data_IF_430173425116
#
_entry.id   IF_430173425116
#
_cell.length_a   1.000
_cell.length_b   1.000
_cell.length_c   1.000
_cell.angle_alpha   90.00
_cell.angle_beta   90.00
_cell.angle_gamma   90.00
#
_symmetry.space_group_name_H-M   'P 1'
#
loop_
_entity.id
_entity.type
_entity.pdbx_description
1 polymer ?
#
# COMPACT_ATOMS: atom_id res chain seq x y z
N UNK A 1 9.89 14.44 13.28
CA UNK A 1 9.30 14.38 14.86
C UNK A 1 10.16 14.63 15.70
N UNK A 2 9.43 15.30 16.85
CA UNK A 2 10.13 16.18 17.73
C UNK A 2 10.69 15.11 18.89
N UNK A 3 11.94 14.86 19.28
CA UNK A 3 12.39 14.20 20.76
C UNK A 3 12.77 15.12 21.63
N UNK A 4 12.26 14.62 22.97
CA UNK A 4 12.01 15.38 23.84
C UNK A 4 13.14 15.36 25.04
N UNK A 5 13.71 16.48 25.63
CA UNK A 5 14.61 15.80 26.57
C UNK A 5 14.74 16.68 27.96
N UNK A 6 14.65 17.08 28.68
CA UNK A 6 13.33 16.15 29.48
C UNK A 6 12.62 15.53 29.03
N UNK A 7 11.68 13.88 29.09
CA UNK A 7 9.78 13.91 28.66
C UNK A 7 9.33 14.90 28.95
N UNK A 8 8.15 15.44 28.65
CA UNK A 8 7.06 16.30 29.29
C UNK A 8 5.86 15.10 29.35
N UNK A 9 5.70 15.91 30.65
CA UNK A 9 4.28 15.05 31.42
C UNK A 9 3.08 15.97 30.44
N UNK A 10 2.31 15.05 30.64
CA UNK A 10 1.36 15.20 29.42
C UNK A 10 -0.22 14.24 30.45
N UNK A 11 -1.02 14.42 31.22
CA UNK A 11 -2.35 14.00 31.61
C UNK A 11 -1.64 12.47 32.24
N UNK A 12 -0.89 12.98 33.07
CA UNK A 12 -0.10 11.82 33.31
C UNK A 12 0.49 10.51 32.71
N UNK A 13 1.11 10.67 31.44
CA UNK A 13 1.86 9.88 30.42
C UNK A 13 3.00 10.85 30.37
N UNK A 14 4.20 10.44 30.76
CA UNK A 14 5.50 10.59 30.13
C UNK A 14 5.80 10.28 28.31
N UNK A 15 5.71 11.91 27.61
CA UNK A 15 5.76 11.69 26.29
C UNK A 15 7.42 12.21 26.17
N UNK A 16 7.51 10.88 25.41
CA UNK A 16 9.28 11.51 24.89
C UNK A 16 9.43 12.00 23.34
N UNK A 17 8.63 11.70 22.51
CA UNK A 17 8.20 11.48 21.03
C UNK A 17 6.40 12.66 20.38
N UNK A 18 6.62 14.02 19.96
CA UNK A 18 5.83 14.36 19.46
C UNK A 18 5.62 14.93 18.26
N UNK A 19 4.26 15.06 17.49
CA UNK A 19 4.36 15.08 15.79
C UNK A 19 4.75 16.88 15.57
N UNK A 20 5.68 16.89 14.70
CA UNK A 20 6.00 18.27 14.14
C UNK A 20 5.37 18.53 12.63
N UNK A 21 4.17 17.76 12.66
CA UNK A 21 3.18 17.59 11.19
C UNK A 21 4.13 17.43 10.32
N UNK A 22 4.25 18.66 9.26
CA UNK A 22 5.10 18.87 8.40
C UNK A 22 5.97 19.54 8.30
N UNK A 23 7.34 19.77 7.17
CA UNK A 23 7.64 20.96 7.14
C UNK A 23 7.20 22.80 7.10
N UNK A 24 5.94 22.50 6.09
CA UNK A 24 5.45 24.24 6.04
C UNK A 24 5.00 24.28 7.76
N UNK A 25 4.55 23.51 8.39
CA UNK A 25 4.23 23.54 9.77
C UNK A 25 5.24 23.87 10.95
N UNK A 26 6.40 23.25 10.46
CA UNK A 26 7.22 23.27 11.47
C UNK A 26 8.18 24.69 11.02
N UNK A 27 7.88 25.60 9.91
CA UNK A 27 8.39 26.55 9.33
C UNK A 27 8.06 27.84 10.28
N UNK A 28 6.11 27.75 9.91
CA UNK A 28 4.87 28.41 10.27
C UNK A 28 5.44 28.72 11.89
N UNK A 29 5.50 27.93 12.51
CA UNK A 29 5.78 27.93 14.15
C UNK A 29 6.93 28.30 14.31
N UNK A 30 7.80 28.29 13.44
CA UNK A 30 9.88 28.40 13.62
C UNK A 30 10.19 27.61 14.33
N UNK A 31 9.52 26.29 14.57
CA UNK A 31 10.17 25.06 15.14
C UNK A 31 11.74 24.73 14.20
N UNK A 32 11.96 24.86 13.28
CA UNK A 32 13.12 24.54 12.53
C UNK A 32 14.17 24.96 13.21
N UNK A 33 14.24 26.46 14.11
CA UNK A 33 15.03 26.82 14.26
C UNK A 33 15.53 27.07 15.99
N UNK A 34 14.44 25.90 16.53
CA UNK A 34 14.53 26.32 18.12
C UNK A 34 14.61 24.57 18.24
N UNK A 35 15.47 23.55 17.85
CA UNK A 35 16.29 22.90 18.11
C UNK A 35 16.87 23.06 19.76
N UNK A 36 16.62 22.60 20.68
CA UNK A 36 17.13 23.00 21.60
C UNK A 36 16.41 23.92 22.66
N UNK A 37 15.67 24.72 22.17
CA UNK A 37 15.00 25.32 22.88
C UNK A 37 13.63 24.85 23.89
N UNK A 38 12.62 25.46 24.72
CA UNK A 38 11.85 24.89 25.61
C UNK A 38 10.61 24.72 24.48
N UNK A 39 9.65 23.68 24.24
CA UNK A 39 8.55 23.80 23.83
C UNK A 39 7.24 23.64 24.17
N UNK A 40 6.10 23.76 23.66
CA UNK A 40 4.54 23.84 24.21
C UNK A 40 4.19 22.69 23.58
N UNK A 41 4.15 21.41 24.34
CA UNK A 41 3.47 20.33 24.09
C UNK A 41 2.63 20.15 24.26
N UNK A 42 0.95 19.82 23.10
CA UNK A 42 -0.43 19.31 24.08
C UNK A 42 -0.60 17.71 23.31
N UNK A 43 -1.94 17.28 23.63
CA UNK A 43 -2.28 16.29 23.20
C UNK A 43 -3.65 16.82 22.29
N UNK A 44 -3.19 16.63 21.03
CA UNK A 44 -4.28 16.63 19.69
C UNK A 44 -5.84 15.70 20.19
N UNK A 45 -6.57 15.87 20.88
CA UNK A 45 -7.91 15.04 21.26
C UNK A 45 -7.49 13.58 21.63
N UNK A 46 -7.06 13.88 22.91
CA UNK A 46 -6.38 13.21 23.92
C UNK A 46 -5.49 12.08 23.68
N UNK A 47 -4.91 12.24 22.69
CA UNK A 47 -4.47 10.66 22.21
C UNK A 47 -3.44 10.72 21.00
N UNK A 48 -2.96 12.06 20.60
CA UNK A 48 -1.60 12.41 19.70
C UNK A 48 -0.95 13.37 20.66
N UNK A 49 0.24 13.15 21.30
CA UNK A 49 1.40 14.48 21.25
C UNK A 49 1.54 15.07 20.14
N UNK A 50 1.52 16.21 20.44
CA UNK A 50 2.00 17.43 19.00
C UNK A 50 2.65 18.68 19.28
N UNK A 51 3.84 19.19 18.82
CA UNK A 51 4.33 20.43 19.39
C UNK A 51 3.48 21.89 18.94
N UNK A 52 3.07 22.69 19.97
CA UNK A 52 2.56 23.57 19.53
C UNK A 52 3.07 24.81 18.66
N UNK A 53 4.13 24.74 20.00
CA UNK A 53 5.34 26.19 19.33
C UNK A 53 6.59 26.47 20.12
N UNK A 54 7.07 27.74 20.34
CA UNK A 54 7.93 27.59 21.23
C UNK A 54 7.61 28.04 22.15
N UNK A 55 7.87 27.81 23.80
CA UNK A 55 7.01 28.27 24.94
C UNK A 55 6.94 29.69 25.16
N UNK A 56 8.53 30.47 24.70
CA UNK A 56 8.62 31.82 24.75
C UNK A 56 7.27 32.45 23.98
N UNK A 57 6.80 32.13 23.31
CA UNK A 57 5.62 32.44 22.63
C UNK A 57 4.32 32.78 23.35
N UNK A 58 4.33 31.80 24.66
CA UNK A 58 3.17 31.64 25.59
C UNK A 58 2.99 32.18 26.45
N UNK A 59 4.41 32.37 27.40
CA UNK A 59 4.49 32.55 28.78
C UNK A 59 5.48 33.81 28.51
N UNK A 60 4.69 34.72 29.59
CA UNK A 60 5.88 35.60 30.05
C UNK A 60 6.50 35.86 30.59
N UNK A 61 8.05 36.16 30.90
CA UNK A 61 9.60 35.87 31.47
C UNK A 61 9.56 35.64 33.09
N UNK A 62 8.40 36.34 33.54
CA UNK A 62 7.57 36.84 35.03
C UNK A 62 7.51 35.10 35.49
N UNK A 63 8.66 34.25 35.98
CA UNK A 63 8.33 33.13 36.17
C UNK A 63 9.05 32.08 36.03
N UNK A 64 9.98 31.94 34.95
CA UNK A 64 10.87 30.99 34.51
C UNK A 64 12.26 31.12 35.06
N UNK A 65 11.98 29.87 36.19
CA UNK A 65 14.37 29.87 36.96
C UNK A 65 14.97 30.07 35.39
N UNK A 66 16.20 30.93 35.10
CA UNK A 66 16.73 30.85 34.83
C UNK A 66 17.67 29.83 33.97
N UNK A 67 16.55 29.23 33.09
CA UNK A 67 17.28 27.69 31.96
C UNK A 67 18.30 28.37 31.03
N UNK A 68 19.48 28.67 32.08
CA UNK A 68 20.22 28.98 31.09
C UNK A 68 20.66 28.28 29.66
N UNK A 69 19.65 28.78 28.78
CA UNK A 69 19.90 27.45 27.18
C UNK A 69 20.96 27.87 26.98
N UNK A 70 22.36 26.67 27.57
CA UNK A 70 23.88 26.87 26.85
C UNK A 70 23.51 25.71 25.37
N UNK A 71 22.86 25.17 24.92
CA UNK A 71 22.56 24.78 23.89
C UNK A 71 22.64 25.29 22.62
N UNK A 72 23.82 24.73 21.37
CA UNK A 72 23.93 25.13 19.79
C UNK A 72 22.43 25.45 19.77
N UNK A 73 21.37 26.03 19.68
CA UNK A 73 21.12 26.82 18.65
C UNK A 73 20.55 25.57 16.95
N UNK A 74 20.50 24.72 16.04
CA UNK A 74 20.89 23.96 15.28
C UNK A 74 19.40 24.51 14.22
N UNK A 75 19.46 24.71 13.07
CA UNK A 75 18.77 24.73 12.26
C UNK A 75 18.19 23.51 11.25
N UNK A 76 17.12 22.81 11.72
CA UNK A 76 16.82 21.22 11.22
C UNK A 76 16.47 21.72 9.95
N UNK A 77 16.76 21.41 8.77
CA UNK A 77 17.02 21.40 7.24
C UNK A 77 15.75 20.27 6.73
N UNK A 78 15.27 20.31 5.48
CA UNK A 78 14.38 19.08 5.35
C UNK A 78 15.53 18.08 4.69
N UNK A 79 15.56 16.35 5.09
CA UNK A 79 16.59 15.92 4.02
C UNK A 79 16.05 16.23 2.75
N UNK A 80 17.52 15.86 2.16
CA UNK A 80 17.47 16.10 0.63
C UNK A 80 17.27 14.13 -0.34
N UNK A 81 17.86 13.91 0.75
CA UNK A 81 17.49 12.07 0.63
C UNK A 81 16.77 11.26 1.83
N UNK A 82 15.92 10.03 1.23
CA UNK A 82 15.03 9.56 2.33
C UNK A 82 16.27 8.65 2.77
N UNK A 83 15.98 9.19 5.07
CA UNK A 83 16.58 8.01 5.16
C UNK A 83 16.53 6.72 5.45
N UNK A 84 15.30 6.29 4.42
CA UNK A 84 15.04 4.97 4.83
C UNK A 84 15.96 4.03 3.38
N UNK A 85 15.65 4.86 2.36
CA UNK A 85 16.45 4.01 1.10
C UNK A 85 17.35 4.87 0.42
N UNK A 86 18.01 6.48 0.52
CA UNK A 86 18.35 7.06 -0.08
C UNK A 86 17.63 7.98 -1.70
N UNK A 87 16.54 7.58 -1.90
CA UNK A 87 16.24 8.25 -3.09
C UNK A 87 15.69 9.67 -2.33
N UNK A 88 15.84 10.77 -3.25
CA UNK A 88 15.25 12.10 -3.42
C UNK A 88 14.17 11.92 -2.65
N UNK A 89 14.36 13.29 -1.89
CA UNK A 89 12.91 13.62 -1.22
C UNK A 89 12.49 14.88 -1.93
N UNK A 90 11.60 15.06 -2.17
CA UNK A 90 10.78 16.27 -3.01
C UNK A 90 9.35 16.92 -2.50
N UNK A 91 9.57 18.07 -2.44
CA UNK A 91 7.78 18.57 -2.13
C UNK A 91 6.61 18.23 -2.92
N UNK A 92 5.79 17.35 -2.89
CA UNK A 92 5.35 16.68 -3.49
C UNK A 92 3.69 17.95 -3.10
N UNK A 93 2.92 17.90 -4.13
CA UNK A 93 1.46 19.18 -3.87
C UNK A 93 0.73 17.88 -3.14
N UNK A 94 -0.06 19.00 -2.07
CA UNK A 94 -1.20 18.67 -1.62
C UNK A 94 -2.49 18.28 -2.87
N UNK A 95 -2.86 17.26 -3.58
CA UNK A 95 -3.96 17.16 -4.13
C UNK A 95 -4.90 17.30 -3.05
N UNK A 96 -5.79 18.43 -3.44
CA UNK A 96 -7.65 17.93 -2.96
C UNK A 96 -8.25 16.94 -3.55
N UNK A 97 -9.50 16.37 -2.97
CA UNK A 97 -10.34 16.02 -3.25
C UNK A 97 -10.83 16.73 -4.67
N UNK A 98 -10.39 16.62 -5.53
CA UNK A 98 -10.73 16.59 -7.04
C UNK A 98 -10.06 17.59 -7.44
N UNK A 99 -8.76 17.08 -7.69
CA UNK A 99 -7.25 17.54 -8.63
C UNK A 99 -6.85 18.55 -8.95
N UNK A 100 -7.63 19.70 -7.62
CA UNK A 100 -7.43 21.08 -7.56
C UNK A 100 -5.71 20.96 -6.17
N UNK A 101 -5.05 21.98 -6.63
CA UNK A 101 -3.60 21.63 -6.33
C UNK A 101 -4.36 22.71 -5.17
N UNK A 102 -3.59 22.43 -3.58
CA UNK A 102 -3.54 23.33 -2.49
C UNK A 102 -2.40 24.37 -2.82
N UNK A 103 -2.24 25.40 -3.10
CA UNK A 103 -0.87 26.48 -3.40
C UNK A 103 -0.19 26.40 -2.18
N UNK A 104 -0.31 25.92 -1.18
CA UNK A 104 0.36 26.41 0.64
C UNK A 104 0.43 25.02 1.65
N UNK A 105 0.35 23.80 1.28
CA UNK A 105 1.03 22.66 1.86
C UNK A 105 1.79 21.60 1.34
N UNK A 106 2.72 21.82 0.49
CA UNK A 106 3.37 20.64 -0.28
C UNK A 106 4.17 19.57 1.19
N UNK A 107 4.30 18.23 0.88
CA UNK A 107 4.21 17.79 2.15
C UNK A 107 5.72 17.05 1.59
N UNK A 108 7.13 17.03 2.07
CA UNK A 108 7.60 15.92 1.62
C UNK A 108 7.83 14.48 1.32
N UNK A 109 7.94 13.99 0.43
CA UNK A 109 8.47 12.57 0.03
C UNK A 109 9.25 12.00 -0.34
N UNK A 110 9.94 10.87 -0.26
CA UNK A 110 10.61 10.05 -0.89
C UNK A 110 9.95 9.95 -2.05
N UNK A 111 10.60 9.97 -3.24
CA UNK A 111 10.46 9.66 -4.66
C UNK A 111 10.86 8.40 -5.62
N UNK A 112 11.47 7.23 -4.18
CA UNK A 112 11.66 6.10 -4.31
C UNK A 112 10.36 4.64 -4.27
N UNK A 113 9.32 5.39 -4.83
CA UNK A 113 8.24 4.62 -4.92
C UNK A 113 8.51 2.78 -4.59
N UNK A 114 8.88 2.66 -5.82
CA UNK A 114 9.00 0.87 -6.43
C UNK A 114 10.26 0.04 -5.27
N UNK A 115 11.00 0.97 -4.16
CA UNK A 115 11.56 0.02 -3.40
C UNK A 115 11.76 0.33 -2.66
N UNK A 116 11.22 1.57 -1.96
CA UNK A 116 11.63 2.22 -0.61
C UNK A 116 10.93 1.43 0.47
N UNK A 117 11.88 0.83 1.71
CA UNK A 117 11.12 0.10 2.66
C UNK A 117 10.37 0.19 3.31
N UNK A 118 10.39 1.76 3.71
CA UNK A 118 9.44 2.46 4.68
C UNK A 118 8.24 2.51 3.94
N UNK A 119 7.67 2.12 2.47
CA UNK A 119 6.70 1.92 2.10
C UNK A 119 6.50 1.04 1.24
N UNK A 120 7.35 -0.61 1.71
CA UNK A 120 6.63 -1.53 1.02
C UNK A 120 5.43 -2.48 1.29
N UNK A 121 5.24 -2.23 2.71
CA UNK A 121 3.85 -2.66 3.19
C UNK A 121 2.64 -2.49 2.47
N UNK A 122 2.37 -0.85 2.40
CA UNK A 122 1.40 -0.23 1.93
C UNK A 122 1.49 -0.16 0.52
N UNK A 123 2.87 -0.21 -0.18
CA UNK A 123 3.01 -0.48 -1.61
C UNK A 123 2.32 -1.53 -2.04
N UNK A 124 2.75 -2.78 -1.27
CA UNK A 124 2.26 -4.57 -1.64
C UNK A 124 0.85 -4.30 -1.36
N UNK A 125 0.67 -3.91 -0.51
CA UNK A 125 -1.46 -4.24 0.26
C UNK A 125 -2.06 -3.38 -0.78
N UNK A 126 -1.62 -2.20 -2.12
CA UNK A 126 -2.06 -1.71 -2.74
C UNK A 126 -2.10 -2.06 -4.48
N UNK A 127 -0.80 -2.48 -4.40
CA UNK A 127 -0.42 -3.73 -5.46
C UNK A 127 -1.67 -5.12 -5.80
N UNK A 128 -1.93 -5.53 -4.48
CA UNK A 128 -2.15 -6.92 -4.33
C UNK A 128 -3.95 -6.46 -4.33
N UNK A 129 -4.69 -5.26 -4.24
CA UNK A 129 -5.29 -4.96 -3.43
C UNK A 129 -6.95 -5.16 -4.61
N UNK A 130 -7.89 -5.40 -4.61
CA UNK A 130 -8.96 -5.67 -5.28
C UNK A 130 -9.02 -4.60 -6.81
N UNK A 131 -8.99 -3.58 -6.50
CA UNK A 131 -9.00 -2.74 -7.62
C UNK A 131 -7.15 -2.26 -8.21
N UNK A 132 -6.38 -3.65 -7.76
CA UNK A 132 -5.37 -3.18 -8.65
C UNK A 132 -4.87 -4.34 -9.44
N UNK A 133 -4.41 -5.65 -8.82
CA UNK A 133 -4.00 -7.13 -9.26
C UNK A 133 -4.93 -7.75 -8.67
N UNK A 134 -6.05 -7.59 -7.92
CA UNK A 134 -6.75 -8.72 -7.24
C UNK A 134 -6.05 -9.66 -7.20
N UNK A 135 -5.38 -9.91 -6.18
CA UNK A 135 -4.48 -10.98 -5.71
C UNK A 135 -5.53 -11.42 -4.53
N UNK A 136 -6.07 -12.31 -4.24
CA UNK A 136 -6.75 -13.32 -2.54
C UNK A 136 -5.78 -13.68 -2.40
N UNK A 137 -6.05 -13.62 -0.72
CA UNK A 137 -5.51 -14.34 0.77
C UNK A 137 -4.49 -13.41 0.61
N UNK A 138 -3.62 -12.59 0.52
CA UNK A 138 -3.02 -11.53 1.13
C UNK A 138 -3.64 -10.61 2.02
N UNK A 139 -3.43 -10.63 3.43
CA UNK A 139 -3.97 -9.91 4.48
C UNK A 139 -2.65 -9.22 4.60
N UNK A 140 -3.04 -7.84 5.02
CA UNK A 140 -1.98 -6.78 5.30
C UNK A 140 -1.21 -7.20 6.35
N UNK A 141 -1.69 -7.84 7.59
CA UNK A 141 -0.50 -8.32 8.13
C UNK A 141 0.27 -9.11 7.85
N UNK A 142 0.51 -10.11 7.28
CA UNK A 142 0.65 -10.75 6.03
C UNK A 142 1.59 -10.25 5.46
N UNK A 143 1.65 -9.35 4.89
CA UNK A 143 2.06 -8.57 3.99
C UNK A 143 3.08 -7.60 4.64
N UNK A 144 3.18 -6.88 5.81
CA UNK A 144 3.98 -6.43 6.98
C UNK A 144 4.66 -7.42 7.19
N UNK A 145 4.38 -8.65 7.69
CA UNK A 145 4.99 -9.72 7.81
C UNK A 145 6.24 -9.84 7.00
N UNK A 146 5.83 -10.47 5.54
CA UNK A 146 7.13 -10.28 4.65
C UNK A 146 8.06 -9.80 4.36
N UNK A 147 7.66 -7.80 4.69
CA UNK A 147 8.68 -6.83 4.62
C UNK A 147 9.09 -7.23 5.24
N UNK A 148 9.02 -7.44 6.61
CA UNK A 148 9.72 -7.16 8.14
C UNK A 148 10.53 -8.21 7.66
N UNK A 149 9.77 -9.49 7.21
CA UNK A 149 11.57 -10.46 7.21
C UNK A 149 12.10 -10.63 5.75
N UNK A 150 12.28 -9.42 5.08
CA UNK A 150 12.65 -9.34 3.90
C UNK A 150 12.67 -10.47 2.74
N UNK A 151 11.47 -11.01 3.15
CA UNK A 151 11.23 -11.92 2.09
C UNK A 151 10.48 -11.41 0.96
N UNK A 152 9.59 -10.61 0.86
CA UNK A 152 9.19 -8.99 -0.31
C UNK A 152 9.44 -8.27 0.09
N UNK A 153 10.01 -7.19 -0.86
CA UNK A 153 10.62 -6.28 -0.75
C UNK A 153 10.23 -4.99 -1.97
N UNK A 154 9.61 -5.82 -3.11
CA UNK A 154 9.45 -5.09 -4.04
C UNK A 154 8.39 -5.97 -4.50
N UNK A 155 6.80 -5.70 -5.34
CA UNK A 155 6.00 -5.86 -6.34
C UNK A 155 6.27 -7.67 -6.87
N UNK A 156 7.45 -6.97 -7.49
CA UNK A 156 8.00 -8.41 -8.50
C UNK A 156 8.74 -9.64 -7.75
N UNK A 157 9.17 -9.40 -6.33
CA UNK A 157 9.08 -10.51 -5.72
C UNK A 157 8.10 -11.25 -5.16
N UNK A 158 6.87 -10.83 -5.12
CA UNK A 158 5.70 -11.96 -4.82
C UNK A 158 5.82 -13.20 -6.57
N UNK A 159 6.33 -12.86 -7.34
CA UNK A 159 5.85 -13.54 -8.63
C UNK A 159 7.04 -14.65 -9.14
N UNK A 160 8.08 -14.22 -7.54
CA UNK A 160 9.58 -15.04 -7.68
C UNK A 160 9.59 -15.98 -6.39
N UNK A 161 8.14 -16.26 -5.71
CA UNK A 161 8.22 -16.69 -4.37
C UNK A 161 8.03 -17.94 -4.46
N UNK A 162 7.10 -18.33 -5.19
CA UNK A 162 7.02 -19.76 -5.88
C UNK A 162 8.84 -20.76 -6.35
N UNK A 163 8.68 -19.98 -6.80
CA UNK A 163 10.35 -20.12 -7.33
C UNK A 163 11.39 -20.57 -6.58
N UNK A 164 11.17 -19.49 -6.02
CA UNK A 164 12.14 -19.14 -4.62
C UNK A 164 12.28 -20.66 -3.87
N UNK A 165 10.99 -21.13 -3.91
CA UNK A 165 10.60 -22.12 -2.99
C UNK A 165 9.94 -23.11 -3.07
N UNK A 166 10.33 -23.73 -4.63
CA UNK A 166 9.78 -24.75 -4.78
C UNK A 166 10.29 -26.47 -4.45
N UNK A 167 11.22 -25.97 -3.52
CA UNK A 167 11.96 -27.23 -2.94
C UNK A 167 11.18 -27.72 -1.77
N UNK A 168 10.22 -26.86 -1.00
CA UNK A 168 9.47 -27.12 0.08
C UNK A 168 7.99 -27.42 0.02
N UNK A 169 7.06 -27.55 -1.66
CA UNK A 169 6.25 -27.80 -1.68
C UNK A 169 6.07 -28.94 -1.79
N UNK A 170 6.79 -30.34 -1.86
CA UNK A 170 6.22 -31.53 -2.14
C UNK A 170 6.80 -32.13 -0.63
N UNK A 171 5.82 -33.30 -0.34
CA UNK A 171 5.77 -33.99 1.15
C UNK A 171 6.84 -35.02 0.92
N UNK A 172 7.36 -35.07 2.28
CA UNK A 172 8.03 -35.74 2.45
C UNK A 172 8.11 -37.76 2.36
N UNK A 173 7.70 -37.74 1.40
CA UNK A 173 7.66 -39.07 0.57
C UNK A 173 8.94 -39.30 0.07
N UNK A 174 9.75 -38.73 -0.56
CA UNK A 174 11.06 -38.90 -0.61
C UNK A 174 11.94 -38.22 0.50
N UNK A 175 12.50 -39.54 0.93
CA UNK A 175 13.28 -39.64 1.95
C UNK A 175 14.75 -39.05 1.21
N UNK A 176 15.21 -37.91 1.61
CA UNK A 176 16.32 -37.11 1.50
C UNK A 176 16.02 -35.39 1.84
N UNK A 177 15.04 -34.95 2.85
CA UNK A 177 14.95 -33.36 3.03
C UNK A 177 14.67 -33.16 3.96
N UNK A 178 15.20 -33.31 5.19
CA UNK A 178 14.86 -32.72 6.67
C UNK A 178 15.47 -31.59 6.94
N UNK A 179 15.55 -30.94 7.28
CA UNK A 179 16.17 -29.81 8.16
C UNK A 179 16.79 -30.36 9.14
N UNK A 180 17.60 -31.12 9.55
CA UNK A 180 18.42 -31.38 10.61
C UNK A 180 18.35 -30.28 11.62
N UNK A 181 18.42 -30.62 13.01
CA UNK A 181 18.21 -29.97 13.94
C UNK A 181 19.85 -30.08 14.28
N UNK A 182 20.35 -29.14 13.68
CA UNK A 182 21.47 -28.99 14.03
C UNK A 182 21.98 -27.30 14.60
N UNK A 183 20.70 -26.89 15.70
CA UNK A 183 21.43 -26.03 16.22
C UNK A 183 23.50 -26.31 16.89
N UNK A 184 24.46 -25.64 16.68
CA UNK A 184 25.62 -25.67 17.05
C UNK A 184 26.33 -26.21 15.95
N UNK A 185 26.98 -25.30 14.78
CA UNK A 185 27.93 -25.42 14.41
C UNK A 185 28.13 -23.73 13.53
N UNK A 186 29.14 -23.36 14.77
CA UNK A 186 29.11 -21.62 14.01
C UNK A 186 30.14 -22.13 12.29
N UNK A 187 29.52 -21.74 11.52
CA UNK A 187 31.06 -21.36 10.31
C UNK A 187 31.56 -20.13 10.69
N UNK A 188 32.98 -20.40 10.08
CA UNK A 188 34.45 -19.71 10.08
C UNK A 188 33.99 -19.63 8.11
N UNK A 189 34.52 -18.66 8.08
CA UNK A 189 34.75 -17.46 7.00
C UNK A 189 33.84 -16.96 6.38
N UNK A 190 33.58 -15.54 6.43
CA UNK A 190 33.13 -14.29 4.96
C UNK A 190 32.25 -14.86 4.18
N UNK A 191 31.16 -15.24 4.24
CA UNK A 191 29.82 -14.64 3.23
C UNK A 191 28.82 -14.01 3.73
N UNK A 192 28.17 -12.94 3.57
CA UNK A 192 27.42 -12.11 4.31
C UNK A 192 25.98 -13.02 4.22
N UNK A 193 25.74 -12.85 5.72
CA UNK A 193 24.87 -13.84 6.13
C UNK A 193 23.18 -13.05 6.16
N UNK A 194 22.64 -12.02 4.70
CA UNK A 194 21.74 -11.47 4.01
C UNK A 194 21.61 -12.28 3.04
N UNK A 195 22.40 -13.05 2.32
CA UNK A 195 22.30 -14.11 1.23
C UNK A 195 21.76 -15.52 1.85
N UNK A 196 21.84 -15.42 2.81
CA UNK A 196 21.30 -17.42 3.52
C UNK A 196 20.26 -17.43 3.73
N UNK A 197 19.62 -15.72 4.46
CA UNK A 197 18.31 -15.78 4.55
C UNK A 197 17.12 -15.69 3.76
N UNK A 198 17.65 -15.27 2.27
CA UNK A 198 16.67 -15.27 1.46
C UNK A 198 16.19 -16.58 0.24
N UNK A 199 17.04 -17.28 0.87
CA UNK A 199 17.10 -19.24 0.00
C UNK A 199 16.12 -19.68 1.64
N UNK A 200 15.89 -19.68 2.49
CA UNK A 200 14.90 -20.73 3.48
C UNK A 200 13.55 -19.95 3.71
N UNK A 201 12.89 -20.53 3.46
CA UNK A 201 11.07 -19.68 3.73
C UNK A 201 11.19 -19.52 5.08
N UNK A 202 10.38 -18.30 5.84
CA UNK A 202 10.21 -18.46 7.06
C UNK A 202 9.71 -19.28 7.63
N UNK A 203 10.30 -19.85 9.04
CA UNK A 203 9.89 -20.87 9.62
C UNK A 203 8.15 -20.77 10.03
N UNK A 204 7.44 -19.68 10.06
CA UNK A 204 5.69 -19.42 10.38
C UNK A 204 4.92 -20.18 9.07
N UNK A 205 5.61 -19.97 8.14
CA UNK A 205 5.13 -20.63 6.99
C UNK A 205 5.62 -21.79 6.42
N UNK A 206 6.05 -22.81 7.49
CA UNK A 206 5.86 -24.18 7.28
C UNK A 206 4.95 -25.07 8.31
N UNK A 207 4.64 -26.12 8.09
CA UNK A 207 4.67 -27.15 8.87
C UNK A 207 5.24 -26.97 9.98
N UNK A 208 5.38 -27.07 11.38
CA UNK A 208 6.00 -27.13 12.24
C UNK A 208 6.12 -29.08 12.83
N UNK A 209 5.07 -29.50 13.04
CA UNK A 209 4.77 -30.76 13.19
C UNK A 209 3.76 -31.63 12.28
N UNK A 210 3.58 -32.76 12.25
CA UNK A 210 2.77 -33.72 11.33
C UNK A 210 3.81 -34.29 10.17
N UNK A 211 2.97 -35.61 9.46
CA UNK A 211 3.52 -35.76 7.89
C UNK A 211 4.05 -34.55 7.34
N UNK A 212 3.55 -33.79 7.54
CA UNK A 212 4.08 -32.33 6.67
C UNK A 212 5.41 -31.36 7.21
N UNK A 213 5.97 -32.08 8.21
CA UNK A 213 7.05 -30.98 8.88
C UNK A 213 7.71 -30.69 8.04
N UNK A 214 8.46 -29.24 7.77
CA UNK A 214 9.31 -28.83 6.97
C UNK A 214 8.68 -28.38 5.47
N UNK A 215 7.42 -28.56 5.23
CA UNK A 215 6.56 -28.35 4.14
C UNK A 215 5.92 -26.93 4.26
N UNK A 216 5.78 -26.51 3.00
CA UNK A 216 5.03 -25.27 3.00
C UNK A 216 3.76 -25.55 3.37
N UNK A 217 3.02 -24.08 4.37
CA UNK A 217 2.04 -24.65 4.90
C UNK A 217 0.48 -24.05 3.45
N UNK A 218 -0.71 -25.01 3.22
CA UNK A 218 -0.99 -24.86 1.93
C UNK A 218 -1.66 -23.47 1.97
N UNK A 219 -1.95 -22.48 2.80
CA UNK A 219 -2.25 -20.93 2.36
C UNK A 219 -1.20 -20.42 1.57
N UNK A 220 -0.06 -20.86 1.78
CA UNK A 220 1.04 -20.12 0.80
C UNK A 220 0.85 -20.95 -0.64
N UNK A 221 0.53 -22.33 -1.30
CA UNK A 221 0.91 -23.00 -1.79
C UNK A 221 -0.45 -22.19 -2.96
N UNK A 222 -1.99 -22.16 -1.96
CA UNK A 222 -3.12 -21.29 -2.52
C UNK A 222 -2.55 -19.81 -3.29
N UNK A 223 -1.33 -18.76 -2.13
CA UNK A 223 -1.25 -17.82 -2.68
C UNK A 223 -0.36 -18.00 -3.97
N UNK A 224 0.62 -18.93 -4.26
CA UNK A 224 1.54 -19.05 -5.28
C UNK A 224 0.35 -19.29 -6.41
N UNK A 225 -0.76 -20.11 -6.44
CA UNK A 225 -1.63 -20.53 -7.32
C UNK A 225 -2.09 -19.06 -7.48
N UNK A 226 -2.79 -18.34 -7.01
CA UNK A 226 -3.22 -17.01 -7.10
C UNK A 226 -2.37 -15.53 -7.94
N UNK A 227 -1.47 -16.12 -7.61
CA UNK A 227 -0.14 -15.15 -8.43
C UNK A 227 0.10 -15.54 -9.53
N UNK A 228 0.15 -16.92 -9.87
CA UNK A 228 0.32 -17.79 -11.10
C UNK A 228 -0.52 -17.50 -11.82
N UNK A 229 -1.88 -17.12 -11.68
CA UNK A 229 -3.18 -16.96 -12.39
C UNK A 229 -3.13 -15.38 -12.79
N UNK A 230 -2.97 -14.69 -11.88
CA UNK A 230 -2.93 -13.15 -12.06
C UNK A 230 -1.67 -12.88 -13.80
N UNK A 231 -0.58 -13.90 -13.59
CA UNK A 231 0.23 -13.81 -14.40
C UNK A 231 -0.37 -14.31 -15.70
N UNK A 232 -0.39 -15.35 -15.61
CA UNK A 232 -1.17 -16.04 -16.77
C UNK A 232 -2.47 -15.56 -17.39
N UNK A 233 -3.18 -15.16 -16.83
CA UNK A 233 -4.37 -14.15 -17.32
C UNK A 233 -4.15 -12.72 -17.69
N UNK A 234 -2.70 -12.41 -17.22
CA UNK A 234 -2.95 -11.07 -17.69
C UNK A 234 -3.23 -9.72 -17.15
N UNK A 235 -2.92 -8.62 -16.91
CA UNK A 235 -3.31 -7.59 -16.21
C UNK A 235 -3.77 -6.28 -16.79
N UNK A 236 -4.62 -5.78 -17.22
CA UNK A 236 -5.39 -4.72 -17.92
C UNK A 236 -4.10 -3.44 -17.43
N UNK A 237 -4.00 -2.68 -18.54
CA UNK A 237 -3.29 -1.55 -18.44
C UNK A 237 -3.65 -0.86 -17.43
N UNK A 238 -5.18 -0.26 -17.38
CA UNK A 238 -5.90 0.46 -16.27
C UNK A 238 -5.28 0.42 -14.73
N UNK A 239 -5.79 -0.92 -14.63
CA UNK A 239 -5.38 -1.65 -13.52
C UNK A 239 -3.83 -1.84 -12.81
N UNK A 240 -3.02 -2.08 -14.00
CA UNK A 240 -1.62 -2.14 -13.79
C UNK A 240 -1.18 -0.65 -13.31
N UNK A 241 -1.64 0.43 -14.42
CA UNK A 241 -1.07 1.76 -13.84
C UNK A 241 -1.88 1.73 -12.62
N UNK A 242 -2.86 2.00 -12.02
CA UNK A 242 -3.46 1.78 -10.52
C UNK A 242 -2.68 1.62 -9.48
N UNK A 243 -1.62 0.01 -10.24
CA UNK A 243 -0.77 -0.66 -8.94
C UNK A 243 0.24 -0.26 -8.59
N UNK A 244 0.76 0.57 -9.93
CA UNK A 244 2.14 1.15 -9.44
C UNK A 244 2.40 1.95 -8.60
N UNK A 245 0.90 2.36 -7.71
CA UNK A 245 0.82 3.85 -6.65
C UNK A 245 1.93 4.93 -6.75
N UNK A 246 1.48 5.59 -8.19
CA UNK A 246 2.10 6.51 -8.40
C UNK A 246 1.03 7.90 -7.71
N UNK A 247 1.71 8.54 -7.21
CA UNK A 247 0.62 9.68 -6.36
C UNK A 247 0.00 10.14 -7.40
N UNK A 248 -1.22 10.27 -6.63
CA UNK A 248 -2.22 11.05 -7.89
C UNK A 248 -3.04 10.58 -9.04
N UNK A 249 -2.44 9.13 -9.76
CA UNK A 249 -3.22 8.30 -10.06
C UNK A 249 -3.74 7.33 -9.56
N UNK A 250 -5.29 8.18 -9.61
CA UNK A 250 -6.47 7.15 -8.86
C UNK A 250 -7.07 6.38 -9.95
N UNK A 251 -7.99 5.73 -9.99
CA UNK A 251 -8.43 4.82 -10.57
C UNK A 251 -9.04 5.52 -12.17
N UNK A 252 -10.01 6.31 -11.43
CA UNK A 252 -10.38 7.20 -12.90
C UNK A 252 -9.32 7.26 -13.74
N UNK A 253 -7.74 8.08 -12.71
CA UNK A 253 -6.54 8.70 -13.70
C UNK A 253 -6.04 7.66 -14.49
N UNK A 254 -5.96 6.29 -13.80
CA UNK A 254 -4.99 5.14 -14.67
C UNK A 254 -6.40 4.48 -15.62
N UNK A 255 -7.34 4.61 -15.80
CA UNK A 255 -8.00 4.18 -16.61
C UNK A 255 -8.38 5.50 -17.26
N UNK A 256 -7.97 6.72 -18.03
CA UNK A 256 -7.80 7.90 -18.48
C UNK A 256 -5.95 7.85 -19.43
N UNK A 257 -5.07 7.22 -18.61
CA UNK A 257 -4.12 6.80 -19.14
C UNK A 257 -4.15 5.92 -20.20
N UNK A 258 -4.49 4.95 -19.07
CA UNK A 258 -4.61 3.59 -20.05
C UNK A 258 -5.32 3.73 -21.45
N UNK A 259 -6.68 4.42 -21.78
CA UNK A 259 -7.34 4.83 -22.97
C UNK A 259 -6.81 5.49 -23.71
N UNK A 260 -5.79 6.66 -23.42
CA UNK A 260 -5.02 7.81 -24.00
C UNK A 260 -4.52 6.51 -25.06
N UNK A 261 -3.24 5.77 -24.14
CA UNK A 261 -2.20 5.70 -24.65
C UNK A 261 -1.86 4.00 -25.36
N UNK A 262 -3.31 3.34 -24.54
CA UNK A 262 -3.33 1.96 -25.17
C UNK A 262 -2.37 0.51 -24.84
N UNK A 263 -1.05 0.86 -24.98
CA UNK A 263 -0.19 -0.05 -24.06
C UNK A 263 0.83 0.69 -23.16
N UNK A 264 1.65 0.03 -22.55
CA UNK A 264 2.10 0.19 -21.58
C UNK A 264 3.66 0.91 -22.08
N UNK A 265 4.07 0.42 -23.02
CA UNK A 265 5.29 1.17 -23.81
C UNK A 265 4.93 2.60 -24.15
N UNK A 266 3.67 2.85 -25.13
CA UNK A 266 3.48 3.94 -25.42
C UNK A 266 3.37 5.04 -24.10
N UNK A 267 2.50 4.63 -22.99
CA UNK A 267 2.69 5.07 -21.73
C UNK A 267 3.97 5.59 -20.95
N UNK A 268 4.82 4.82 -21.20
CA UNK A 268 6.32 4.40 -20.45
C UNK A 268 7.48 5.46 -21.35
N UNK A 269 7.07 5.81 -22.90
CA UNK A 269 7.88 6.90 -23.55
C UNK A 269 7.36 8.17 -22.74
N UNK A 270 5.79 8.32 -23.28
CA UNK A 270 5.25 9.45 -22.57
C UNK A 270 5.95 10.36 -21.25
N UNK A 271 5.86 9.31 -20.46
CA UNK A 271 5.96 9.29 -18.87
C UNK A 271 7.69 9.67 -18.79
N UNK A 272 8.73 8.95 -19.50
CA UNK A 272 9.97 9.21 -19.66
C UNK A 272 10.38 10.98 -20.23
N UNK A 273 9.75 11.36 -20.91
CA UNK A 273 9.88 12.29 -21.73
C UNK A 273 9.25 13.62 -20.64
N UNK A 274 8.49 13.38 -19.96
CA UNK A 274 7.86 13.74 -19.35
C UNK A 274 9.35 14.08 -18.20
N UNK A 275 9.60 12.99 -17.52
CA UNK A 275 10.98 12.76 -16.41
C UNK A 275 12.03 13.67 -17.03
N UNK A 276 12.28 13.65 -18.49
CA UNK A 276 13.74 14.23 -18.72
C UNK A 276 13.02 15.86 -19.12
N UNK A 277 11.94 16.61 -19.26
CA UNK A 277 10.95 17.38 -19.04
C UNK A 277 11.93 18.11 -17.62
N UNK A 278 11.67 17.36 -16.50
CA UNK A 278 11.87 17.76 -15.65
C UNK A 278 12.69 17.92 -14.81
N UNK A 279 13.93 16.83 -14.96
CA UNK A 279 15.20 16.86 -15.55
C UNK A 279 15.89 17.92 -15.47
N UNK A 280 15.52 18.82 -16.64
CA UNK A 280 16.29 19.81 -17.50
C UNK A 280 15.98 21.07 -16.92
N UNK A 281 14.89 20.86 -16.25
CA UNK A 281 14.38 22.30 -15.25
C UNK A 281 15.11 22.16 -14.62
N UNK A 282 15.16 21.21 -13.13
CA UNK A 282 16.10 21.14 -12.17
C UNK A 282 17.70 21.58 -12.65
N UNK A 283 18.14 21.20 -13.91
CA UNK A 283 19.56 21.61 -14.22
C UNK A 283 19.37 22.47 -14.23
N UNK A 284 18.41 23.18 -15.33
CA UNK A 284 18.52 24.76 -15.77
C UNK A 284 18.49 25.59 -14.50
N UNK A 285 17.49 25.41 -13.24
CA UNK A 285 17.21 26.14 -12.35
C UNK A 285 18.62 26.27 -11.46
N UNK A 286 19.73 25.46 -11.83
CA UNK A 286 20.98 25.41 -11.06
C UNK A 286 22.07 26.69 -11.51
N UNK A 287 21.66 26.69 -13.02
CA UNK A 287 22.79 27.49 -13.55
C UNK A 287 21.94 28.84 -13.91
N UNK A 288 20.37 28.75 -13.37
CA UNK A 288 19.82 30.37 -13.79
C UNK A 288 20.20 31.27 -12.56
N UNK A 289 20.58 30.57 -11.43
CA UNK A 289 20.39 30.93 -9.73
C UNK A 289 21.51 32.29 -9.97
N UNK A 290 22.13 33.24 -11.10
CA UNK A 290 23.18 33.86 -11.17
C UNK A 290 23.14 35.31 -11.43
N UNK A 291 22.06 35.43 -12.68
CA UNK A 291 21.87 36.53 -13.51
C UNK A 291 20.28 36.67 -13.38
N UNK A 292 19.82 37.78 -13.10
CA UNK A 292 18.71 38.94 -13.34
C UNK A 292 17.32 38.46 -13.25
N UNK A 293 16.73 39.43 -13.02
CA UNK A 293 14.99 39.99 -13.31
C UNK A 293 15.12 40.30 -14.73
N UNK A 294 14.19 39.80 -15.45
CA UNK A 294 13.64 40.47 -16.77
C UNK A 294 12.37 39.66 -17.28
N UNK A 295 11.52 40.50 -17.53
CA UNK A 295 10.02 40.06 -18.04
C UNK A 295 9.95 39.04 -19.57
N UNK A 296 10.09 37.73 -19.44
CA UNK A 296 10.39 37.07 -20.44
C UNK A 296 9.11 36.12 -20.77
N UNK A 297 8.52 36.86 -22.18
CA UNK A 297 7.14 36.05 -22.80
C UNK A 297 6.90 34.64 -22.55
N UNK A 298 5.45 34.39 -22.17
CA UNK A 298 4.93 33.41 -21.94
C UNK A 298 4.66 32.16 -23.41
N UNK A 299 4.59 32.37 -24.17
CA UNK A 299 3.96 32.17 -25.60
C UNK A 299 5.13 31.69 -26.64
N UNK A 300 6.60 31.22 -25.90
CA UNK A 300 7.01 30.61 -27.32
C UNK A 300 7.42 28.71 -27.35
N UNK A 301 6.71 28.33 -26.55
CA UNK A 301 6.54 26.77 -26.31
C UNK A 301 5.72 26.24 -27.86
N UNK A 302 7.12 25.93 -28.72
CA UNK A 302 6.32 24.90 -29.82
C UNK A 302 5.05 23.91 -29.66
N UNK A 303 4.65 23.85 -30.81
CA UNK A 303 3.23 22.71 -30.98
C UNK A 303 4.16 21.58 -30.37
N UNK A 304 5.73 20.63 -29.76
CA UNK A 304 6.23 20.05 -29.70
C UNK A 304 6.26 19.63 -28.18
N UNK A 305 6.25 20.93 -27.44
CA UNK A 305 6.63 20.89 -25.82
C UNK A 305 5.44 20.64 -25.00
N UNK A 306 4.27 20.42 -25.49
CA UNK A 306 3.00 20.24 -24.85
C UNK A 306 3.02 18.67 -24.05
N UNK A 307 3.38 18.60 -23.19
CA UNK A 307 2.95 17.84 -22.38
C UNK A 307 1.76 16.52 -22.71
N UNK A 308 1.90 15.37 -22.59
CA UNK A 308 1.42 14.34 -23.32
C UNK A 308 0.65 14.28 -22.43
N UNK A 309 0.64 13.96 -20.85
CA UNK A 309 -0.03 13.59 -20.13
C UNK A 309 -1.19 14.80 -19.47
N UNK A 310 -0.49 15.69 -19.87
CA UNK A 310 -1.58 17.54 -19.75
C UNK A 310 -2.70 17.38 -20.33
N UNK A 311 -2.24 16.75 -21.80
CA UNK A 311 -3.35 16.83 -22.56
C UNK A 311 -4.58 15.68 -22.14
N UNK A 312 -4.54 14.87 -21.04
CA UNK A 312 -5.71 13.92 -21.12
C UNK A 312 -6.63 14.75 -20.03
N UNK A 313 -7.99 14.33 -20.14
CA UNK A 313 -9.17 14.94 -19.66
C UNK A 313 -9.06 14.60 -17.95
N UNK A 314 -8.59 15.32 -16.43
CA UNK A 314 -8.65 14.91 -15.29
C UNK A 314 -7.03 14.29 -15.18
N UNK A 315 -6.24 14.79 -16.31
CA UNK A 315 -4.69 14.80 -15.69
C UNK A 315 -4.63 16.14 -15.84
N UNK A 316 -4.16 16.80 -14.38
CA UNK A 316 -3.41 18.03 -14.31
C UNK A 316 -1.69 18.05 -14.59
N UNK A 317 -1.90 19.18 -14.75
CA UNK A 317 -0.23 19.32 -14.14
C UNK A 317 0.91 18.71 -12.77
N UNK A 318 0.21 18.47 -11.66
CA UNK A 318 0.49 18.14 -10.52
C UNK A 318 0.56 16.60 -10.77
N UNK A 319 -0.36 15.86 -11.48
CA UNK A 319 -0.20 14.12 -11.94
C UNK A 319 0.73 14.26 -12.86
N UNK A 320 0.98 15.02 -13.96
CA UNK A 320 2.27 14.94 -14.98
C UNK A 320 3.41 14.99 -13.58
N UNK A 321 3.41 16.23 -13.66
CA UNK A 321 4.92 16.18 -12.55
C UNK A 321 4.71 15.00 -11.90
N UNK A 322 4.05 14.35 -10.96
CA UNK A 322 4.11 13.12 -10.08
C UNK A 322 4.59 11.82 -10.78
N UNK A 323 4.02 11.44 -11.84
CA UNK A 323 4.07 10.90 -13.05
C UNK A 323 5.84 10.82 -13.34
N UNK A 324 6.22 11.88 -14.32
CA UNK A 324 7.56 12.22 -14.39
C UNK A 324 8.84 12.13 -12.79
N UNK A 325 8.37 12.36 -11.91
CA UNK A 325 9.53 12.17 -10.93
C UNK A 325 9.20 11.22 -10.56
N UNK A 326 8.41 9.90 -11.17
CA UNK A 326 8.58 8.49 -10.69
C UNK A 326 9.75 7.78 -11.83
N UNK A 327 9.35 8.54 -12.87
CA UNK A 327 10.21 8.00 -14.07
C UNK A 327 11.44 8.55 -14.30
N UNK A 328 11.52 9.65 -13.43
CA UNK A 328 13.28 9.87 -13.24
C UNK A 328 14.06 9.51 -12.33
N UNK A 329 13.23 8.75 -11.17
CA UNK A 329 14.01 7.94 -10.27
C UNK A 329 14.32 7.14 -11.46
N UNK A 330 15.53 6.71 -10.92
CA UNK A 330 16.35 5.12 -12.28
C UNK A 330 15.69 4.01 -10.81
N UNK A 331 15.77 3.96 -10.04
CA UNK A 331 15.53 2.93 -8.60
C UNK A 331 13.85 2.64 -9.40
N UNK A 332 13.00 3.47 -9.48
CA UNK A 332 11.81 2.85 -9.90
C UNK A 332 11.65 2.54 -11.10
N UNK A 333 12.35 3.00 -12.44
CA UNK A 333 12.35 2.42 -13.50
C UNK A 333 13.05 0.71 -13.46
N UNK A 334 14.04 0.90 -12.42
CA UNK A 334 14.47 -0.49 -13.10
C UNK A 334 13.85 -1.59 -11.81
N UNK A 335 12.88 -0.85 -11.23
CA UNK A 335 12.17 -1.93 -10.40
C UNK A 335 10.76 -2.44 -10.96
N UNK A 336 10.30 -1.39 -11.78
CA UNK A 336 9.17 -1.62 -12.85
C UNK A 336 10.09 -2.61 -14.16
N UNK A 337 10.85 -2.77 -14.40
CA UNK A 337 11.74 -3.59 -15.55
C UNK A 337 11.84 -5.06 -14.67
N UNK A 338 12.34 -5.16 -13.37
CA UNK A 338 12.03 -6.36 -12.63
C UNK A 338 10.66 -7.15 -12.48
N UNK A 339 9.48 -6.28 -12.20
CA UNK A 339 8.17 -6.96 -12.24
C UNK A 339 7.82 -7.16 -13.31
N UNK A 340 7.91 -6.67 -14.64
CA UNK A 340 7.58 -7.19 -15.49
C UNK A 340 8.37 -8.17 -16.34
N UNK A 341 10.03 -8.37 -15.85
CA UNK A 341 10.71 -9.90 -15.95
C UNK A 341 10.20 -10.83 -14.98
N UNK A 342 9.75 -10.41 -14.18
CA UNK A 342 9.23 -11.52 -13.28
C UNK A 342 8.07 -12.51 -14.06
N UNK A 343 7.14 -12.22 -15.02
CA UNK A 343 6.49 -12.52 -15.71
C UNK A 343 4.90 -12.11 -15.91
N UNK A 344 4.65 -10.59 -14.96
CA UNK A 344 3.40 -10.01 -14.73
C UNK A 344 3.38 -9.38 -16.47
N UNK A 345 2.55 -10.12 -17.26
CA UNK A 345 1.97 -9.70 -18.47
C UNK A 345 0.84 -8.75 -18.63
N UNK A 346 1.45 -7.43 -18.43
CA UNK A 346 0.30 -6.15 -19.12
C UNK A 346 -0.62 -6.04 -20.66
N UNK A 347 -2.17 -6.38 -20.41
CA UNK A 347 -2.63 -6.49 -21.31
C UNK A 347 -3.32 -5.12 -22.30
N UNK A 348 -3.24 -4.85 -23.20
CA UNK A 348 -3.26 -3.00 -23.90
C UNK A 348 -4.67 -2.91 -23.30
N UNK A 349 -4.85 -1.80 -23.10
CA UNK A 349 -6.56 -1.26 -22.79
C UNK A 349 -7.35 -1.50 -23.84
N UNK A 350 -8.59 -2.40 -23.36
CA UNK A 350 -9.90 -2.38 -23.92
C UNK A 350 -11.28 -2.06 -23.20
N UNK A 351 -11.83 -1.09 -23.83
CA UNK A 351 -13.28 -0.81 -23.37
C UNK A 351 -13.80 -1.89 -22.73
N UNK A 352 -13.58 -3.66 -23.31
CA UNK A 352 -14.65 -4.58 -23.01
C UNK A 352 -13.76 -5.18 -21.54
N UNK A 353 -12.72 -4.81 -21.11
CA UNK A 353 -12.16 -5.55 -19.99
C UNK A 353 -12.76 -5.02 -18.85
N UNK A 354 -13.36 -3.54 -19.01
CA UNK A 354 -13.59 -2.81 -17.80
C UNK A 354 -15.17 -3.14 -17.68
N UNK A 355 -16.46 -3.45 -19.01
CA UNK A 355 -17.71 -4.22 -18.59
C UNK A 355 -17.40 -5.44 -17.57
N UNK A 356 -16.76 -5.91 -18.04
CA UNK A 356 -16.61 -7.27 -17.22
C UNK A 356 -16.35 -7.03 -15.73
N UNK A 357 -15.70 -6.15 -15.27
CA UNK A 357 -15.14 -5.68 -14.41
C UNK A 357 -16.59 -5.33 -13.39
N UNK A 358 -17.23 -4.18 -14.11
CA UNK A 358 -18.54 -3.64 -13.45
C UNK A 358 -19.70 -4.73 -13.82
N UNK A 359 -19.67 -5.48 -14.40
CA UNK A 359 -20.53 -7.05 -14.45
C UNK A 359 -20.68 -7.58 -13.62
N UNK A 360 -19.28 -7.38 -12.42
CA UNK A 360 -19.33 -8.23 -11.33
C UNK A 360 -20.34 -7.75 -10.39
N UNK A 361 -21.56 -8.62 -10.74
CA UNK A 361 -22.53 -8.83 -9.57
C UNK A 361 -22.70 -7.46 -8.81
N UNK A 362 -23.75 -6.53 -9.15
CA UNK A 362 -24.45 -5.66 -8.42
C UNK A 362 -24.64 -6.31 -6.85
N UNK A 363 -24.56 -5.77 -5.33
CA UNK A 363 -24.87 -6.86 -4.59
C UNK A 363 -25.89 -6.20 -4.04
N UNK A 364 -26.97 -6.54 -3.61
CA UNK A 364 -28.80 -5.69 -3.63
C UNK A 364 -28.45 -5.31 -1.80
N UNK A 365 -28.56 -4.11 -1.82
CA UNK A 365 -27.53 -3.86 -0.57
C UNK A 365 -28.48 -3.67 0.45
N UNK A 366 -30.17 -4.23 0.58
CA UNK A 366 -30.80 -4.33 1.54
C UNK A 366 -31.20 -5.67 2.00
N UNK A 367 -30.23 -6.85 0.73
CA UNK A 367 -30.61 -8.05 1.04
C UNK A 367 -30.38 -8.89 1.81
N UNK A 368 -29.53 -8.47 3.30
CA UNK A 368 -29.56 -8.41 4.24
C UNK A 368 -29.61 -7.92 5.56
N UNK A 369 -30.86 -6.65 5.18
CA UNK A 369 -30.67 -5.52 6.03
C UNK A 369 -31.15 -5.73 7.85
N UNK A 370 -29.96 -5.24 8.61
CA UNK A 370 -30.20 -5.85 9.89
C UNK A 370 -30.21 -7.21 10.26
N UNK A 371 -30.20 -8.04 9.31
CA UNK A 371 -30.10 -9.63 9.75
C UNK A 371 -28.23 -9.81 10.65
N UNK A 372 -28.32 -11.01 11.47
CA UNK A 372 -27.37 -11.28 11.46
C UNK A 372 -26.96 -13.00 11.03
N UNK A 373 -26.02 -12.73 9.92
CA UNK A 373 -25.62 -13.65 9.37
C UNK A 373 -24.29 -14.80 9.37
N UNK A 374 -24.77 -16.16 9.33
CA UNK A 374 -23.57 -16.89 9.80
C UNK A 374 -23.20 -17.53 8.61
N UNK A 375 -21.98 -17.87 7.92
CA UNK A 375 -21.81 -18.29 6.77
C UNK A 375 -20.79 -19.61 7.24
N UNK A 376 -21.57 -20.84 6.82
CA UNK A 376 -20.41 -22.02 7.06
C UNK A 376 -20.58 -23.40 5.73
N UNK A 377 -19.36 -23.81 5.37
CA UNK A 377 -19.09 -23.94 4.16
C UNK A 377 -18.89 -23.48 3.00
N UNK A 378 -18.30 -24.12 1.81
CA UNK A 378 -18.01 -23.59 0.72
C UNK A 378 -19.20 -22.80 -0.03
N UNK A 379 -19.18 -21.48 -0.22
CA UNK A 379 -20.10 -20.79 -1.62
C UNK A 379 -19.37 -20.86 -2.51
N UNK A 380 -20.12 -21.45 -3.76
CA UNK A 380 -19.47 -21.49 -5.21
C UNK A 380 -18.84 -19.77 -5.44
N UNK A 381 -17.85 -19.55 -6.47
CA UNK A 381 -17.43 -18.81 -6.85
C UNK A 381 -17.27 -17.20 -5.33
N UNK A 382 -16.70 -17.60 -4.25
CA UNK A 382 -16.44 -16.68 -3.43
C UNK A 382 -15.81 -17.01 -2.07
N UNK A 383 -14.74 -17.05 -1.69
CA UNK A 383 -14.04 -17.35 -0.32
C UNK A 383 -15.16 -17.05 0.89
N UNK A 384 -14.77 -17.42 1.48
CA UNK A 384 -15.78 -17.36 3.03
C UNK A 384 -15.85 -15.79 3.73
N UNK A 385 -14.41 -15.23 3.38
CA UNK A 385 -13.93 -13.65 3.69
C UNK A 385 -15.10 -12.76 2.83
N UNK A 386 -15.37 -13.14 1.46
CA UNK A 386 -16.08 -12.53 0.50
C UNK A 386 -17.54 -13.03 0.96
N UNK A 387 -17.86 -13.90 1.09
CA UNK A 387 -19.37 -14.11 2.07
C UNK A 387 -19.83 -13.60 2.85
N UNK A 388 -18.71 -13.28 3.89
CA UNK A 388 -19.39 -12.45 5.60
C UNK A 388 -19.23 -10.74 4.70
N UNK A 389 -17.83 -10.85 3.91
CA UNK A 389 -18.11 -9.09 3.66
C UNK A 389 -19.36 -8.77 2.52
N UNK A 390 -20.06 -10.05 1.45
CA UNK A 390 -21.33 -9.39 0.55
C UNK A 390 -22.05 -9.36 1.93
N UNK A 391 -22.32 -9.98 2.83
CA UNK A 391 -23.23 -9.65 3.56
C UNK A 391 -23.22 -8.73 4.63
N UNK A 392 -22.16 -8.06 4.40
CA UNK A 392 -22.01 -6.61 5.15
C UNK A 392 -22.44 -5.58 4.07
N UNK A 393 -21.97 -5.59 3.13
CA UNK A 393 -22.56 -4.75 1.67
C UNK A 393 -24.07 -5.17 1.16
N UNK A 394 -25.18 -5.96 1.89
CA UNK A 394 -25.52 -6.06 2.13
C UNK A 394 -26.78 -5.84 3.07
N UNK A 395 -25.97 -4.90 3.84
CA UNK A 395 -26.86 -4.48 5.05
C UNK A 395 -26.80 -5.39 6.43
N UNK A 396 -26.26 -6.37 6.46
CA UNK A 396 -26.31 -7.49 7.28
C UNK A 396 -25.14 -7.46 8.27
N UNK A 397 -25.17 -8.01 9.36
CA UNK A 397 -24.36 -8.39 10.50
C UNK A 397 -23.53 -9.35 10.22
N UNK A 398 -22.44 -9.44 10.07
CA UNK A 398 -21.98 -10.98 8.99
C UNK A 398 -21.03 -11.56 10.82
N UNK A 399 -21.25 -12.87 11.34
CA UNK A 399 -20.96 -13.38 11.99
C UNK A 399 -20.18 -14.82 11.64
N UNK A 400 -18.80 -14.48 12.98
CA UNK A 400 -17.61 -16.27 12.54
C UNK A 400 -18.70 -17.29 12.86
N UNK A 401 -19.48 -17.20 13.77
CA UNK A 401 -19.91 -18.18 14.59
C UNK A 401 -21.52 -18.09 15.05
N UNK A 402 -22.22 -19.28 15.19
CA UNK A 402 -23.95 -19.52 15.47
C UNK A 402 -23.50 -19.15 16.56
N UNK A 403 -24.86 -18.72 16.87
CA UNK A 403 -24.82 -17.68 18.58
C UNK A 403 -26.63 -17.90 19.05
N UNK A 404 -27.47 -17.93 19.93
CA UNK A 404 -29.02 -17.34 20.10
C UNK A 404 -29.67 -16.30 19.76
N UNK A 405 -28.74 -15.53 18.70
CA UNK A 405 -28.67 -14.55 18.14
C UNK A 405 -28.89 -14.26 16.55
N UNK A 406 -28.59 -15.44 15.90
CA UNK A 406 -27.85 -15.95 14.51
C UNK A 406 -29.90 -15.98 14.14
N UNK A 407 -29.85 -14.83 13.03
CA UNK A 407 -31.07 -14.85 12.05
C UNK A 407 -31.09 -15.52 10.88
N UNK A 408 -29.92 -15.86 10.37
CA UNK A 408 -29.56 -16.75 9.00
C UNK A 408 -28.31 -17.71 9.00
N UNK A 409 -28.26 -18.71 8.80
CA UNK A 409 -27.30 -19.25 8.37
C UNK A 409 -27.03 -20.05 6.89
N UNK A 410 -26.25 -19.48 6.29
CA UNK A 410 -25.77 -20.09 5.20
C UNK A 410 -25.08 -21.54 4.97
N UNK A 411 -25.36 -22.47 4.54
CA UNK A 411 -25.01 -23.77 4.63
C UNK A 411 -24.41 -23.68 3.06
N UNK A 412 -23.30 -23.63 2.75
CA UNK A 412 -22.19 -24.08 1.73
C UNK A 412 -22.02 -25.60 1.66
N UNK A 413 -21.45 -26.19 0.37
CA UNK A 413 -20.63 -27.21 0.44
C UNK A 413 -19.48 -27.47 1.45
N UNK A 414 -19.75 -28.86 2.03
CA UNK A 414 -19.04 -29.94 3.03
C UNK A 414 -19.45 -29.19 4.49
N UNK A 415 -20.53 -28.09 4.43
CA UNK A 415 -20.95 -28.23 5.56
C UNK A 415 -21.58 -29.18 6.56
N UNK A 416 -21.19 -29.28 7.66
CA UNK A 416 -21.67 -30.46 8.26
C UNK A 416 -23.26 -30.21 9.13
N UNK A 417 -23.76 -31.01 9.04
CA UNK A 417 -24.99 -31.34 9.71
C UNK A 417 -25.25 -30.93 10.79
N UNK A 418 -24.82 -31.04 11.84
CA UNK A 418 -25.01 -30.89 13.10
C UNK A 418 -25.16 -29.68 13.38
N UNK A 419 -24.31 -28.52 12.34
CA UNK A 419 -24.53 -27.04 12.45
C UNK A 419 -25.34 -26.20 11.79
N UNK A 420 -26.21 -26.77 10.90
CA UNK A 420 -27.43 -26.78 10.49
C UNK A 420 -28.97 -27.12 11.51
N UNK A 421 -29.02 -28.33 11.84
CA UNK A 421 -29.81 -28.66 13.00
C UNK A 421 -29.02 -27.80 14.47
N UNK A 422 -28.16 -27.33 14.67
CA UNK A 422 -28.03 -26.83 15.80
C UNK A 422 -28.57 -24.91 15.56
N UNK A 423 -28.44 -24.49 14.59
CA UNK A 423 -29.00 -23.13 13.94
C UNK A 423 -30.68 -23.21 14.30
N UNK A 424 -31.13 -24.20 13.27
CA UNK A 424 -32.39 -24.38 13.38
C UNK A 424 -33.17 -24.78 14.87
N UNK A 425 -32.35 -24.95 15.64
CA UNK A 425 -33.12 -25.26 16.94
C UNK A 425 -33.27 -23.64 17.62
N UNK A 426 -32.33 -23.14 17.25
CA UNK A 426 -31.98 -21.73 17.74
C UNK A 426 -32.80 -20.97 16.79
N UNK A 427 -34.06 -21.06 16.21
CA UNK A 427 -34.75 -19.96 15.49
C UNK A 427 -34.17 -19.54 14.29
N UNK A 428 -32.66 -19.72 14.00
CA UNK A 428 -32.11 -19.21 12.68
C UNK A 428 -32.78 -19.63 11.77
N UNK A 429 -32.93 -18.91 10.28
CA UNK A 429 -33.31 -19.83 8.95
C UNK A 429 -31.78 -19.74 8.63
N UNK A 430 -32.25 -21.53 8.18
CA UNK A 430 -31.06 -21.80 7.31
C UNK A 430 -31.37 -22.11 5.67
N UNK A 431 -30.49 -21.35 4.82
CA UNK A 431 -30.44 -21.21 3.12
C UNK A 431 -29.25 -21.91 2.76
N UNK A 432 -29.86 -22.36 1.46
CA UNK A 432 -27.96 -22.93 0.99
C UNK A 432 -27.31 -22.16 0.36
N UNK A 433 -26.24 -22.19 0.10
CA UNK A 433 -25.21 -21.87 -1.31
C UNK A 433 -26.03 -21.06 -2.30
N UNK A 434 -26.61 -21.32 -2.67
CA UNK A 434 -27.31 -21.09 -4.24
C UNK A 434 -28.11 -19.99 -3.61
N UNK A 435 -29.06 -20.39 -3.13
CA UNK A 435 -30.20 -19.45 -2.25
C UNK A 435 -29.71 -17.90 -1.36
N UNK A 436 -28.48 -18.57 -1.03
CA UNK A 436 -27.40 -17.11 -0.49
C UNK A 436 -27.05 -15.95 -1.93
N UNK A 437 -26.47 -16.86 -2.81
CA UNK A 437 -26.12 -15.93 -3.62
C UNK A 437 -27.37 -15.46 -4.42
N UNK A 438 -28.32 -16.01 -4.84
CA UNK A 438 -29.76 -15.45 -5.50
C UNK A 438 -30.56 -14.62 -5.08
N UNK A 439 -30.13 -14.71 -3.31
CA UNK A 439 -30.28 -13.40 -2.44
C UNK A 439 -29.75 -12.02 -2.40
N UNK A 440 -27.97 -12.65 -2.79
CA UNK A 440 -27.53 -11.14 -3.13
C UNK A 440 -27.57 -10.70 -4.22
N UNK A 441 -27.79 -11.49 -4.87
CA UNK A 441 -27.88 -11.22 -6.70
C UNK A 441 -29.24 -11.61 -7.26
N UNK A 442 -29.87 -10.99 -7.17
CA UNK A 442 -31.30 -11.09 -7.91
C UNK A 442 -31.65 -11.35 -9.33
N UNK A 443 -30.63 -10.49 -10.02
CA UNK A 443 -30.31 -10.48 -11.42
C UNK A 443 -29.70 -11.70 -11.96
N UNK A 444 -28.89 -12.46 -11.32
CA UNK A 444 -28.77 -13.65 -11.57
C UNK A 444 -29.91 -15.13 -11.75
N UNK A 445 -31.26 -14.49 -11.86
CA UNK A 445 -31.99 -15.54 -11.14
C UNK A 445 -32.45 -16.30 -12.75
N UNK A 446 -32.11 -15.19 -13.74
CA UNK A 446 -33.28 -15.44 -14.75
C UNK A 446 -31.64 -16.33 -16.11
N UNK A 447 -30.37 -16.44 -15.79
CA UNK A 447 -28.87 -16.91 -16.17
C UNK A 447 -28.86 -18.40 -15.92
#
# INVERSE_FOLDING_TARGET
VAILTPPAELGGASVRRATLHNFSDLERKNLHRAVGRRVLVERAGDVIPRVVGVADDFFDAEGTEEYEDKRAVFTYRPPKECPSCGAAVRASPLLSKGNGVTQNAAVLRCTGGLRCPAQATERIAHFVSRDALDVPGLAKAQITAFCDEEVVTSPADLFTLRTRFASFERSADSGTGGIGDDDDKTPTTDAPRSLERKSLPPKRWLYVSGKNKGTLKASFLKLFDALDEVASRGVPLSRFLFALGIRGVGRETANALARRFVTLDAFREAARREAETLVARELGSTETRRVSNEDEDEDSATHEDRSLLTSIEGVGPAVAFTIGEFFAEPANVAALDALLASGVRVLPFNDGDERDDEKKKVVDARAFAGLRVVVTGTVPGMTRAEALRAVTDAGGIAQSAVSGKTDVLVSGDGAGRRKAEAASLRGAAVIDARAFLDTLFPELRDE
#
